data_IF_562270849652
#
_entry.id   IF_562270849652
#
_cell.length_a   1.000
_cell.length_b   1.000
_cell.length_c   1.000
_cell.angle_alpha   90.00
_cell.angle_beta   90.00
_cell.angle_gamma   90.00
#
_symmetry.space_group_name_H-M   'P 1'
#
loop_
_entity.id
_entity.type
_entity.pdbx_description
1 polymer ?
#
# COMPACT_ATOMS: atom_id res chain seq x y z
N UNK A 1 -16.73 -29.54 -13.51
CA UNK A 1 -17.27 -29.18 -12.07
C UNK A 1 -17.45 -27.59 -12.07
N UNK A 2 -18.90 -27.48 -12.13
CA UNK A 2 -19.24 -25.95 -12.66
C UNK A 2 -19.43 -25.66 -10.88
N UNK A 3 -18.99 -24.09 -10.67
CA UNK A 3 -18.82 -23.51 -9.65
C UNK A 3 -20.75 -23.27 -9.11
N UNK A 4 -20.62 -23.37 -7.97
CA UNK A 4 -22.45 -23.40 -7.51
C UNK A 4 -22.49 -21.42 -7.27
N UNK A 5 -23.90 -21.34 -8.28
CA UNK A 5 -24.69 -20.02 -7.98
C UNK A 5 -24.61 -19.11 -7.35
N UNK A 6 -23.90 -18.13 -7.49
CA UNK A 6 -24.43 -16.65 -7.79
C UNK A 6 -24.39 -16.35 -6.47
N UNK A 7 -23.69 -16.33 -4.79
CA UNK A 7 -23.67 -15.47 -4.21
C UNK A 7 -22.75 -14.88 -4.05
N UNK A 8 -22.20 -13.50 -4.48
CA UNK A 8 -21.13 -12.62 -4.12
C UNK A 8 -21.14 -12.16 -2.67
N UNK A 9 -19.63 -12.20 -2.10
CA UNK A 9 -19.39 -11.53 -1.08
C UNK A 9 -19.51 -10.11 -0.58
N UNK A 10 -20.35 -9.07 -1.79
CA UNK A 10 -20.16 -8.05 -1.57
C UNK A 10 -21.62 -7.63 -1.48
N UNK A 11 -21.99 -6.62 -0.47
CA UNK A 11 -23.64 -6.14 -0.51
C UNK A 11 -23.73 -5.40 -1.51
N UNK A 12 -24.57 -5.78 -2.65
CA UNK A 12 -25.10 -5.29 -3.54
C UNK A 12 -25.43 -3.66 -3.34
N UNK A 13 -24.71 -2.56 -4.08
CA UNK A 13 -25.34 -1.26 -3.82
C UNK A 13 -24.38 0.00 -2.83
N UNK A 14 -23.13 -1.10 -2.42
CA UNK A 14 -22.32 -0.34 -1.24
C UNK A 14 -20.82 -0.03 -2.97
N UNK A 15 -20.76 1.25 -2.49
CA UNK A 15 -19.98 1.72 -3.32
C UNK A 15 -18.27 1.21 -2.60
N UNK A 16 -17.78 0.69 -3.30
CA UNK A 16 -15.83 0.40 -2.92
C UNK A 16 -15.48 1.56 -1.97
N UNK A 17 -15.30 2.80 -2.47
CA UNK A 17 -14.71 3.82 -1.37
C UNK A 17 -15.44 4.22 -0.23
N UNK A 18 -16.32 3.78 -0.34
CA UNK A 18 -17.16 3.79 1.01
C UNK A 18 -16.66 2.49 2.25
N UNK A 19 -16.56 1.46 2.07
CA UNK A 19 -15.72 0.69 2.26
C UNK A 19 -14.49 0.46 3.37
N UNK A 20 -14.14 -0.18 4.18
CA UNK A 20 -12.99 -0.08 5.28
C UNK A 20 -11.83 -0.37 4.12
N UNK A 21 -12.32 -1.74 3.54
CA UNK A 21 -11.20 -2.04 2.16
C UNK A 21 -11.20 -1.11 1.27
N UNK A 22 -11.42 0.25 0.68
CA UNK A 22 -11.63 1.08 -0.33
C UNK A 22 -11.08 2.14 0.40
N UNK A 23 -11.20 2.30 2.21
CA UNK A 23 -10.02 3.15 2.68
C UNK A 23 -9.04 2.60 2.86
N UNK A 24 -8.60 1.23 3.10
CA UNK A 24 -7.40 1.12 2.94
C UNK A 24 -6.42 1.04 1.73
N UNK A 25 -7.53 0.26 0.69
CA UNK A 25 -6.59 0.95 -0.49
C UNK A 25 -6.42 1.75 -0.93
N UNK A 26 -7.39 2.82 -0.58
CA UNK A 26 -6.92 4.54 -0.82
C UNK A 26 -5.43 4.92 -0.11
N UNK A 27 -5.12 4.26 1.10
CA UNK A 27 -3.87 4.86 2.04
C UNK A 27 -2.70 3.81 1.23
N UNK A 28 -2.66 2.63 0.97
CA UNK A 28 -1.42 1.46 0.28
C UNK A 28 -1.75 1.28 -1.42
N UNK A 29 -2.28 2.12 -1.76
CA UNK A 29 -2.30 1.87 -3.41
C UNK A 29 -1.43 2.81 -4.01
N UNK A 30 -1.01 2.56 -5.84
CA UNK A 30 0.31 3.09 -5.88
C UNK A 30 1.10 2.07 -5.77
N UNK A 31 1.79 1.93 -7.07
CA UNK A 31 3.45 1.66 -7.22
C UNK A 31 3.79 1.25 -6.26
N UNK A 32 3.86 2.16 -5.55
CA UNK A 32 5.65 2.29 -4.47
C UNK A 32 5.35 2.01 -2.96
N UNK A 33 3.86 2.32 -2.41
CA UNK A 33 3.70 2.54 -1.23
C UNK A 33 3.79 0.71 -0.75
N UNK A 34 3.07 0.02 -1.18
CA UNK A 34 2.84 -1.33 -1.14
C UNK A 34 4.31 -1.88 -0.72
N UNK A 35 5.66 -1.64 -1.89
CA UNK A 35 6.91 -2.10 -2.08
C UNK A 35 7.27 -1.39 -0.71
N UNK A 36 7.33 -0.39 -0.51
CA UNK A 36 8.04 0.64 0.50
C UNK A 36 7.95 -0.55 2.07
N UNK A 37 6.29 -0.89 2.06
CA UNK A 37 5.79 -1.60 3.40
C UNK A 37 6.40 -2.66 3.61
N UNK A 38 6.34 -3.27 2.36
CA UNK A 38 7.03 -4.89 2.37
C UNK A 38 8.23 -4.55 2.82
N UNK A 39 9.14 -3.98 2.10
CA UNK A 39 10.85 -3.70 2.45
C UNK A 39 11.09 -3.05 3.94
N UNK A 40 10.23 -2.35 4.59
CA UNK A 40 10.03 -2.33 6.17
C UNK A 40 9.48 -3.61 7.19
N UNK A 41 8.61 -3.81 7.03
CA UNK A 41 8.23 -5.21 7.23
C UNK A 41 9.12 -6.24 7.32
N UNK A 42 10.32 -6.32 6.41
CA UNK A 42 11.12 -7.18 6.23
C UNK A 42 12.52 -7.04 6.92
N UNK A 43 12.67 -5.51 6.86
CA UNK A 43 13.49 -4.91 7.76
C UNK A 43 13.43 -4.36 8.88
N UNK A 44 12.52 -4.05 9.02
CA UNK A 44 12.13 -3.21 10.44
C UNK A 44 12.76 -1.67 10.18
N UNK A 45 13.82 -1.48 10.33
CA UNK A 45 14.67 -0.12 9.95
C UNK A 45 15.62 -0.22 8.91
N UNK A 46 15.11 0.46 7.79
CA UNK A 46 15.99 0.95 6.69
C UNK A 46 16.29 2.60 6.49
N UNK A 47 17.53 2.64 6.47
CA UNK A 47 17.78 4.28 5.64
C UNK A 47 17.50 4.60 4.16
N UNK A 48 17.57 5.84 4.12
CA UNK A 48 16.91 6.59 3.23
C UNK A 48 17.04 5.64 1.78
N UNK A 49 18.57 5.57 1.76
CA UNK A 49 19.66 5.37 0.50
C UNK A 49 19.44 3.46 0.46
N UNK A 50 19.39 2.81 1.42
CA UNK A 50 19.24 1.64 1.17
C UNK A 50 17.79 0.86 1.29
N UNK A 51 16.96 1.51 1.47
CA UNK A 51 15.68 1.90 1.14
C UNK A 51 15.46 1.75 -0.58
N UNK A 52 16.14 2.91 -1.13
CA UNK A 52 16.33 3.06 -2.37
C UNK A 52 16.45 2.32 -3.46
N UNK A 53 17.73 1.57 -2.86
CA UNK A 53 18.82 0.79 -3.46
C UNK A 53 17.83 -0.61 -3.64
N UNK A 54 16.50 -0.91 -2.72
CA UNK A 54 16.22 -2.29 -2.59
C UNK A 54 15.15 -1.92 -3.56
N UNK A 55 14.41 -0.81 -4.02
CA UNK A 55 13.39 -0.96 -4.94
C UNK A 55 14.18 -0.57 -6.25
N UNK A 56 15.44 -0.04 -6.65
CA UNK A 56 16.10 0.24 -7.74
C UNK A 56 15.55 1.11 -8.69
N UNK A 57 13.90 0.89 -9.12
CA UNK A 57 13.05 1.81 -10.15
C UNK A 57 12.57 2.99 -9.81
N UNK A 58 12.80 3.47 -8.40
CA UNK A 58 12.47 4.82 -8.11
C UNK A 58 13.49 5.46 -7.20
N UNK A 59 13.01 6.94 -8.20
CA UNK A 59 13.86 8.10 -7.60
C UNK A 59 13.74 8.59 -6.71
N UNK A 60 14.82 9.82 -5.97
CA UNK A 60 14.61 9.67 -4.55
C UNK A 60 13.31 10.80 -4.04
N UNK A 61 13.63 11.64 -5.28
CA UNK A 61 12.51 12.81 -5.10
C UNK A 61 10.76 11.83 -4.57
N UNK A 62 10.57 10.76 -5.79
CA UNK A 62 8.91 10.14 -5.25
C UNK A 62 9.63 9.00 -4.13
N UNK A 63 10.58 8.57 -3.91
CA UNK A 63 10.80 7.93 -2.50
C UNK A 63 10.08 8.46 -1.48
N UNK A 64 11.00 9.62 -1.35
CA UNK A 64 10.62 10.73 -0.41
C UNK A 64 9.27 11.40 0.04
N UNK A 65 8.26 11.47 -1.47
CA UNK A 65 6.98 12.16 -1.06
C UNK A 65 5.99 10.77 -0.70
N UNK A 66 6.81 9.35 -0.98
CA UNK A 66 5.67 8.04 -0.63
C UNK A 66 6.05 8.04 1.03
N UNK A 67 7.27 8.35 1.71
CA UNK A 67 7.76 8.01 2.98
C UNK A 67 6.79 9.13 3.34
N UNK A 68 6.69 10.91 2.97
CA UNK A 68 6.15 11.55 3.97
C UNK A 68 4.46 10.72 3.66
N UNK A 69 3.69 10.79 2.77
CA UNK A 69 2.03 10.37 2.81
C UNK A 69 1.96 9.08 3.75
N UNK A 70 3.00 8.10 3.84
CA UNK A 70 3.20 6.84 4.49
C UNK A 70 2.69 7.22 6.11
N UNK A 71 3.93 8.35 6.61
CA UNK A 71 4.17 8.86 7.19
C UNK A 71 2.78 9.33 8.13
N UNK A 72 1.91 10.58 7.38
CA UNK A 72 1.37 11.43 7.46
C UNK A 72 -0.43 10.24 7.73
N UNK A 73 -0.28 9.11 7.03
CA UNK A 73 -1.02 7.95 7.04
C UNK A 73 -1.07 7.23 8.56
N UNK A 74 0.11 7.66 9.06
CA UNK A 74 0.74 7.08 10.82
C UNK A 74 0.60 5.14 10.01
N UNK A 75 1.17 4.80 9.02
CA UNK A 75 1.60 3.61 8.37
C UNK A 75 2.90 3.13 8.32
N UNK A 76 4.15 4.27 8.41
CA UNK A 76 5.49 4.08 8.86
C UNK A 76 6.03 4.98 9.93
N UNK A 77 6.89 4.85 10.77
CA UNK A 77 7.54 5.77 11.55
C UNK A 77 8.90 6.55 10.67
N UNK A 78 9.55 7.61 10.77
CA UNK A 78 10.64 7.90 10.53
C UNK A 78 11.37 8.56 11.09
#
# INVERSE_FOLDING_TARGET
MQPPTGKTCVPTGVDLKNTGFGYTLSLISGKYKIIILYWLSEREVMRHNELKRSIGTISFKTLSIMLKELEADGLIIR
#
